data_IF_179547887448
#
_entry.id   IF_179547887448
#
_cell.length_a   1.000
_cell.length_b   1.000
_cell.length_c   1.000
_cell.angle_alpha   90.00
_cell.angle_beta   90.00
_cell.angle_gamma   90.00
#
_symmetry.space_group_name_H-M   'P 1'
#
loop_
_entity.id
_entity.type
_entity.pdbx_description
1 polymer ?
#
# COMPACT_ATOMS: atom_id res chain seq x y z
N UNK A 1 47.80 49.08 -19.55
CA UNK A 1 47.08 47.95 -20.44
C UNK A 1 46.06 47.47 -19.54
N UNK A 2 44.90 47.78 -20.68
CA UNK A 2 43.46 46.73 -20.33
C UNK A 2 43.19 46.10 -21.17
N UNK A 3 43.05 44.70 -21.36
CA UNK A 3 42.35 43.85 -22.13
C UNK A 3 41.31 43.04 -21.70
N UNK A 4 39.87 43.28 -22.34
CA UNK A 4 39.64 43.27 -23.69
C UNK A 4 37.73 42.34 -23.58
N UNK A 5 37.13 42.30 -23.16
CA UNK A 5 36.23 41.15 -23.77
C UNK A 5 36.11 40.58 -25.06
N UNK A 6 35.78 39.24 -24.58
CA UNK A 6 35.44 38.26 -25.97
C UNK A 6 33.74 37.65 -25.44
N UNK A 7 33.14 38.25 -26.30
CA UNK A 7 31.63 38.17 -26.73
C UNK A 7 31.68 36.96 -27.52
N UNK A 8 31.01 35.99 -26.89
CA UNK A 8 30.51 34.41 -27.86
C UNK A 8 29.23 35.04 -28.15
N UNK A 9 28.66 34.43 -29.37
CA UNK A 9 27.91 34.73 -30.28
C UNK A 9 26.82 32.99 -30.08
N UNK A 10 25.70 33.10 -29.54
CA UNK A 10 25.02 32.45 -29.40
C UNK A 10 24.28 32.13 -31.00
N UNK A 11 24.06 30.85 -31.07
CA UNK A 11 23.69 30.07 -32.23
C UNK A 11 22.53 29.15 -31.63
N UNK A 12 21.67 29.95 -32.75
CA UNK A 12 19.92 29.38 -32.74
C UNK A 12 20.33 28.19 -32.74
N UNK A 13 19.10 26.83 -32.11
CA UNK A 13 19.11 25.77 -32.77
C UNK A 13 17.53 25.81 -33.29
N UNK A 14 17.56 24.85 -34.68
CA UNK A 14 15.98 24.94 -35.33
C UNK A 14 14.86 24.31 -34.80
N UNK A 15 13.59 24.61 -34.61
CA UNK A 15 12.57 24.15 -34.38
C UNK A 15 12.35 22.56 -35.19
N UNK A 16 12.42 21.81 -33.87
CA UNK A 16 11.92 20.38 -34.05
C UNK A 16 10.57 20.17 -34.45
N UNK A 17 10.75 19.96 -35.64
CA UNK A 17 8.78 19.72 -36.21
C UNK A 17 8.40 18.70 -35.44
N UNK A 18 6.69 18.77 -35.36
CA UNK A 18 5.92 17.34 -35.23
C UNK A 18 5.66 16.83 -36.32
N UNK A 19 6.33 15.30 -36.46
CA UNK A 19 6.53 14.36 -37.44
C UNK A 19 4.79 14.14 -36.63
N UNK A 20 3.51 13.95 -37.55
CA UNK A 20 2.34 13.28 -37.29
C UNK A 20 2.56 11.96 -37.36
N UNK A 21 2.15 11.00 -36.30
CA UNK A 21 1.92 9.51 -36.18
C UNK A 21 1.15 8.74 -37.15
N UNK A 22 1.13 7.58 -37.75
CA UNK A 22 -0.23 7.29 -38.67
C UNK A 22 -1.25 6.81 -37.71
N UNK A 23 -2.31 6.71 -38.58
CA UNK A 23 -3.67 5.74 -37.93
C UNK A 23 -3.30 4.95 -38.04
N UNK A 24 -3.70 3.75 -36.98
CA UNK A 24 -4.07 2.50 -36.81
C UNK A 24 -4.86 2.16 -35.99
N UNK A 25 -6.16 1.30 -36.50
CA UNK A 25 -7.22 0.60 -36.53
C UNK A 25 -7.63 0.26 -35.13
N UNK A 26 -8.04 0.32 -34.89
CA UNK A 26 -9.29 -0.77 -34.73
C UNK A 26 -9.30 -1.64 -33.14
N UNK A 27 -10.05 -1.06 -32.11
CA UNK A 27 -10.35 -1.87 -30.84
C UNK A 27 -10.92 -1.10 -29.69
N UNK A 28 -12.02 -0.76 -29.45
CA UNK A 28 -13.00 -2.15 -28.89
C UNK A 28 -14.84 -1.17 -28.62
N UNK A 29 -15.52 -0.98 -29.45
CA UNK A 29 -17.14 -1.25 -28.87
C UNK A 29 -17.07 -0.79 -27.71
N UNK A 30 -16.85 0.34 -26.73
CA UNK A 30 -17.22 0.49 -25.43
C UNK A 30 -17.93 1.72 -25.03
N UNK A 31 -19.05 1.59 -25.55
CA UNK A 31 -20.28 2.71 -24.49
C UNK A 31 -19.81 4.20 -25.00
N UNK A 32 -19.69 4.63 -25.87
CA UNK A 32 -19.98 5.91 -26.18
C UNK A 32 -21.86 6.35 -25.97
N UNK A 33 -21.42 6.28 -24.31
CA UNK A 33 -22.70 7.11 -23.67
C UNK A 33 -22.99 8.42 -24.65
N UNK A 34 -24.15 8.61 -25.34
CA UNK A 34 -24.88 9.85 -26.07
C UNK A 34 -24.65 10.95 -24.98
N UNK A 35 -23.64 11.56 -25.20
CA UNK A 35 -24.02 13.22 -24.39
C UNK A 35 -25.30 13.69 -24.60
N UNK A 36 -26.23 13.84 -24.12
CA UNK A 36 -27.24 14.52 -24.04
C UNK A 36 -26.63 16.04 -23.66
N UNK A 37 -27.35 17.38 -24.66
CA UNK A 37 -26.46 18.16 -24.67
C UNK A 37 -27.25 18.99 -23.59
N UNK A 38 -26.71 19.66 -22.55
CA UNK A 38 -27.50 20.24 -21.50
C UNK A 38 -28.06 21.57 -22.31
N UNK A 39 -29.61 22.41 -21.48
CA UNK A 39 -29.96 22.92 -22.38
C UNK A 39 -29.11 24.10 -22.52
N UNK A 40 -27.74 24.09 -22.01
CA UNK A 40 -27.08 25.65 -22.49
C UNK A 40 -25.59 24.48 -23.58
N UNK A 41 -26.09 23.72 -24.05
CA UNK A 41 -24.94 23.35 -24.94
C UNK A 41 -23.55 22.48 -24.62
N UNK A 42 -23.36 23.57 -22.71
CA UNK A 42 -21.93 22.50 -22.13
C UNK A 42 -22.65 21.05 -22.36
N UNK A 43 -20.83 20.21 -22.27
CA UNK A 43 -21.11 18.81 -21.71
C UNK A 43 -21.30 19.14 -20.52
N UNK A 44 -22.06 18.40 -20.12
CA UNK A 44 -22.45 17.30 -18.49
C UNK A 44 -21.44 16.50 -18.77
N UNK A 45 -19.83 17.18 -18.08
CA UNK A 45 -19.58 15.94 -18.21
C UNK A 45 -19.74 14.87 -16.52
N UNK A 46 -19.97 13.71 -17.05
CA UNK A 46 -20.61 12.88 -16.01
C UNK A 46 -19.92 12.83 -15.01
N UNK A 47 -20.56 13.26 -13.80
CA UNK A 47 -20.08 13.65 -12.43
C UNK A 47 -19.33 12.00 -11.74
N UNK A 48 -18.19 11.88 -12.30
CA UNK A 48 -17.26 10.71 -11.73
C UNK A 48 -17.39 10.32 -10.69
N UNK A 49 -18.85 9.52 -10.40
CA UNK A 49 -18.60 8.93 -9.73
C UNK A 49 -17.78 8.43 -8.65
N UNK A 50 -17.19 8.65 -7.88
CA UNK A 50 -15.69 7.96 -7.56
C UNK A 50 -16.86 6.55 -6.81
N UNK A 51 -15.83 5.90 -7.75
CA UNK A 51 -15.83 4.18 -7.69
C UNK A 51 -14.88 3.56 -6.47
N UNK A 52 -14.14 4.41 -5.85
CA UNK A 52 -13.14 3.74 -4.89
C UNK A 52 -14.00 3.36 -3.63
N UNK A 53 -13.48 1.98 -3.37
CA UNK A 53 -13.53 1.11 -2.49
C UNK A 53 -12.83 1.23 -0.75
N UNK A 54 -13.17 1.42 0.08
CA UNK A 54 -14.28 1.40 0.37
C UNK A 54 -15.23 3.00 0.44
N UNK A 55 -16.46 2.38 -0.17
CA UNK A 55 -16.67 4.66 -0.85
C UNK A 55 -17.16 5.64 0.52
N UNK A 56 -17.50 5.09 1.76
CA UNK A 56 -17.80 5.85 2.81
C UNK A 56 -16.41 6.43 3.50
N UNK A 57 -15.59 5.75 3.11
CA UNK A 57 -13.95 6.28 3.92
C UNK A 57 -13.53 7.57 2.38
N UNK A 58 -13.82 7.53 1.17
CA UNK A 58 -13.62 8.12 0.13
C UNK A 58 -14.47 9.08 -0.19
N UNK A 59 -15.84 9.18 0.48
CA UNK A 59 -17.29 10.43 0.51
C UNK A 59 -16.14 11.20 1.81
N UNK A 60 -15.86 10.75 2.58
CA UNK A 60 -15.46 11.69 3.61
C UNK A 60 -14.29 13.01 3.44
N UNK A 61 -14.71 14.09 4.03
CA UNK A 61 -13.59 14.74 4.20
C UNK A 61 -13.02 15.29 2.49
N UNK A 62 -11.66 16.05 2.57
CA UNK A 62 -10.65 16.80 1.51
C UNK A 62 -10.04 15.16 1.12
N UNK A 63 -9.64 15.18 -0.13
CA UNK A 63 -8.61 14.25 -0.61
C UNK A 63 -6.97 14.50 -0.11
N UNK A 64 -6.46 13.31 0.51
CA UNK A 64 -5.44 13.97 0.88
C UNK A 64 -4.10 13.95 -0.07
N UNK A 65 -2.92 14.52 0.45
CA UNK A 65 -1.89 14.27 -0.37
C UNK A 65 -1.46 13.48 -0.82
N UNK A 66 -1.04 12.94 -1.96
CA UNK A 66 -0.79 11.45 -2.42
C UNK A 66 0.62 10.95 -1.51
N UNK A 67 1.54 11.73 -1.32
CA UNK A 67 2.60 11.18 -0.81
C UNK A 67 2.26 10.55 0.72
N UNK A 68 1.34 11.02 1.54
CA UNK A 68 0.77 9.88 3.09
C UNK A 68 0.06 8.88 2.35
N UNK A 69 -0.96 8.78 1.58
CA UNK A 69 -1.59 7.46 1.24
C UNK A 69 -0.39 7.10 0.49
N UNK A 70 0.30 7.52 -0.26
CA UNK A 70 1.66 5.86 -0.59
C UNK A 70 2.10 5.28 0.63
N UNK A 71 2.67 6.40 1.76
CA UNK A 71 3.59 5.99 2.81
C UNK A 71 2.60 4.99 3.73
N UNK A 72 1.17 5.51 4.12
CA UNK A 72 0.13 4.25 4.77
C UNK A 72 0.08 2.68 4.23
N UNK A 73 -0.44 2.96 2.58
CA UNK A 73 -0.08 1.87 1.88
C UNK A 73 0.95 0.95 1.85
N UNK A 74 2.49 1.49 1.92
CA UNK A 74 3.37 0.86 2.25
C UNK A 74 3.78 -0.14 3.46
N UNK A 75 3.00 0.90 4.31
CA UNK A 75 3.34 0.32 5.73
C UNK A 75 2.47 -1.14 5.96
N UNK A 76 0.83 -0.90 5.23
CA UNK A 76 -0.04 -1.89 5.18
C UNK A 76 0.79 -3.07 4.46
N UNK A 77 1.54 -2.82 3.49
CA UNK A 77 2.09 -4.12 2.24
C UNK A 77 3.14 -4.24 3.39
N UNK A 78 3.99 -4.05 4.04
CA UNK A 78 5.11 -4.48 5.40
C UNK A 78 3.71 -5.24 6.39
N UNK A 79 3.25 -4.98 6.76
CA UNK A 79 2.29 -5.78 7.76
C UNK A 79 1.86 -6.88 7.12
N UNK A 80 1.18 -6.78 5.64
CA UNK A 80 1.03 -8.06 4.95
C UNK A 80 2.22 -8.91 4.78
N UNK A 81 3.57 -8.48 4.61
CA UNK A 81 4.88 -9.54 4.33
C UNK A 81 5.01 -9.99 5.88
N UNK A 82 4.78 -9.25 6.99
CA UNK A 82 5.15 -10.21 7.82
C UNK A 82 4.00 -10.65 8.44
N UNK A 83 2.56 -11.10 8.67
CA UNK A 83 1.65 -11.86 8.31
C UNK A 83 2.10 -13.24 7.81
N UNK A 84 2.34 -13.17 6.28
CA UNK A 84 2.72 -14.08 5.26
C UNK A 84 3.70 -14.87 5.88
N UNK A 85 4.79 -14.34 6.61
CA UNK A 85 6.03 -14.85 7.20
C UNK A 85 5.78 -15.78 8.58
N UNK A 86 4.91 -15.18 9.49
CA UNK A 86 4.32 -15.62 11.04
C UNK A 86 3.61 -16.94 9.95
N UNK A 87 2.64 -16.88 9.54
CA UNK A 87 2.52 -18.25 9.24
C UNK A 87 3.32 -19.55 8.60
N UNK A 88 4.21 -18.79 7.49
CA UNK A 88 4.81 -19.87 6.67
C UNK A 88 5.51 -20.56 7.77
N UNK A 89 6.61 -19.28 8.79
CA UNK A 89 7.03 -19.83 9.93
C UNK A 89 6.28 -20.97 10.92
N UNK A 90 5.11 -20.65 11.52
CA UNK A 90 4.21 -22.16 12.06
C UNK A 90 3.89 -23.14 11.52
N UNK A 91 3.83 -22.73 10.14
CA UNK A 91 3.70 -23.87 9.16
C UNK A 91 4.64 -25.05 8.86
N UNK A 92 6.10 -24.23 9.06
CA UNK A 92 7.26 -24.72 8.63
C UNK A 92 7.90 -25.54 9.73
N UNK A 93 7.62 -24.50 11.46
CA UNK A 93 8.00 -25.08 12.17
C UNK A 93 7.43 -26.47 12.63
N UNK A 94 5.88 -26.64 12.45
CA UNK A 94 5.26 -28.26 12.55
C UNK A 94 5.62 -28.96 11.28
N UNK A 95 6.17 -28.22 10.49
CA UNK A 95 6.51 -29.34 9.22
C UNK A 95 7.87 -29.90 9.37
N UNK A 96 8.81 -28.90 9.80
CA UNK A 96 10.26 -29.28 10.20
C UNK A 96 10.70 -29.98 11.24
N UNK A 97 10.15 -29.21 12.08
CA UNK A 97 10.16 -29.39 13.60
C UNK A 97 10.45 -30.97 14.43
N UNK A 98 10.49 -32.13 14.03
CA UNK A 98 10.31 -33.36 14.39
C UNK A 98 10.57 -33.50 15.48
N UNK A 99 11.86 -32.87 15.50
CA UNK A 99 12.92 -33.30 16.36
C UNK A 99 12.45 -32.36 17.88
N UNK A 100 11.93 -31.30 17.88
CA UNK A 100 11.40 -30.35 19.00
C UNK A 100 10.44 -31.24 20.18
N UNK A 101 10.80 -30.85 21.12
CA UNK A 101 9.65 -31.50 22.26
C UNK A 101 8.06 -30.98 21.67
N UNK A 102 7.34 -32.23 21.46
CA UNK A 102 6.05 -32.30 20.81
C UNK A 102 5.05 -30.79 21.21
N UNK A 103 4.27 -30.64 22.42
CA UNK A 103 3.75 -30.15 23.35
C UNK A 103 4.15 -28.36 22.39
N UNK A 104 5.41 -28.01 23.22
CA UNK A 104 5.81 -26.60 23.13
C UNK A 104 6.19 -26.55 21.21
N UNK A 105 6.56 -27.05 20.39
CA UNK A 105 6.30 -26.85 18.97
C UNK A 105 5.10 -26.66 18.71
N UNK A 106 4.19 -27.75 19.08
CA UNK A 106 2.55 -27.24 18.63
C UNK A 106 2.57 -25.85 18.54
N UNK A 107 2.45 -26.05 20.39
CA UNK A 107 1.81 -24.57 20.61
C UNK A 107 2.43 -23.25 19.85
N UNK A 108 4.15 -23.48 19.94
CA UNK A 108 4.45 -22.50 18.70
C UNK A 108 3.91 -21.94 17.68
N UNK A 109 3.77 -23.01 16.19
CA UNK A 109 3.75 -23.34 15.94
C UNK A 109 1.97 -22.19 15.36
N UNK A 110 0.86 -22.67 16.34
CA UNK A 110 -0.44 -22.68 16.54
C UNK A 110 -0.27 -21.16 16.88
N UNK A 111 0.82 -20.42 17.65
CA UNK A 111 0.53 -18.81 18.35
C UNK A 111 1.55 -18.55 16.55
N UNK A 112 2.13 -18.74 16.19
CA UNK A 112 3.08 -18.10 14.70
C UNK A 112 1.61 -17.69 14.10
N UNK A 113 0.77 -19.38 13.56
CA UNK A 113 -0.70 -18.80 12.46
C UNK A 113 -1.08 -17.68 13.01
N UNK A 114 -1.78 -17.83 14.16
CA UNK A 114 -2.93 -17.15 14.91
C UNK A 114 -2.12 -15.73 14.63
N UNK A 115 -1.26 -15.46 15.51
CA UNK A 115 -0.57 -14.11 15.04
C UNK A 115 -0.70 -13.90 13.40
N UNK A 116 -0.26 -14.26 12.83
CA UNK A 116 0.06 -14.16 11.89
C UNK A 116 -1.57 -14.06 10.89
N UNK A 117 -2.41 -14.86 10.93
CA UNK A 117 -3.70 -14.31 10.65
C UNK A 117 -4.55 -13.06 11.43
N UNK A 118 -4.12 -12.67 12.84
CA UNK A 118 -4.70 -11.37 12.95
C UNK A 118 -3.80 -10.11 12.62
N UNK A 119 -2.72 -10.41 12.06
CA UNK A 119 -1.85 -9.21 11.81
C UNK A 119 -2.30 -8.17 10.50
N UNK A 120 -3.52 -8.75 9.73
CA UNK A 120 -3.71 -8.53 8.28
C UNK A 120 -4.96 -7.46 8.79
N UNK A 121 -5.48 -8.15 10.02
CA UNK A 121 -6.73 -7.94 10.75
C UNK A 121 -6.31 -5.87 11.10
N UNK A 122 -5.66 -6.36 11.98
CA UNK A 122 -4.76 -5.17 12.27
C UNK A 122 -4.12 -4.57 11.54
N UNK A 123 -3.45 -4.06 10.63
CA UNK A 123 -3.02 -3.70 9.45
C UNK A 123 -4.31 -3.09 9.16
N UNK A 124 -5.42 -3.56 8.56
CA UNK A 124 -6.13 -2.59 8.14
C UNK A 124 -7.31 -1.69 8.96
N UNK A 125 -7.45 -2.22 10.32
CA UNK A 125 -7.43 -1.02 10.85
C UNK A 125 -6.83 0.13 11.10
N UNK A 126 -5.32 -0.41 11.38
CA UNK A 126 -4.76 0.91 11.40
C UNK A 126 -4.27 1.95 10.22
N UNK A 127 -4.41 1.48 8.78
CA UNK A 127 -4.94 1.68 7.86
C UNK A 127 -5.90 2.57 7.75
N UNK A 128 -7.08 2.05 8.12
CA UNK A 128 -8.24 2.52 8.01
C UNK A 128 -8.58 4.27 8.81
N UNK A 129 -8.04 3.85 10.16
CA UNK A 129 -7.92 5.06 10.93
C UNK A 129 -6.50 6.28 10.48
N UNK A 130 -5.94 5.48 9.86
CA UNK A 130 -4.55 6.84 9.55
C UNK A 130 -5.23 7.47 8.61
N UNK A 131 -6.11 6.53 7.57
CA UNK A 131 -6.88 7.19 6.26
C UNK A 131 -7.61 8.13 6.56
N UNK A 132 -8.60 8.35 7.40
CA UNK A 132 -9.66 8.66 7.82
C UNK A 132 -8.94 9.78 8.89
N UNK A 133 -8.40 9.96 9.38
CA UNK A 133 -7.68 10.66 10.33
C UNK A 133 -7.13 11.86 9.29
N UNK A 134 -6.63 11.22 8.24
CA UNK A 134 -5.69 11.96 7.13
C UNK A 134 -6.89 12.99 5.90
N UNK A 135 -7.93 12.29 5.75
CA UNK A 135 -8.83 12.95 5.02
C UNK A 135 -9.64 13.96 5.81
N UNK A 136 -9.62 13.77 7.13
CA UNK A 136 -10.69 14.90 8.54
C UNK A 136 -9.53 15.54 8.76
N UNK A 137 -8.08 16.12 8.41
CA UNK A 137 -7.31 16.71 9.09
C UNK A 137 -7.06 16.70 10.54
N UNK A 138 -7.33 15.95 11.11
CA UNK A 138 -6.99 15.81 12.79
C UNK A 138 -5.67 14.62 12.89
N UNK A 139 -5.12 14.87 13.87
CA UNK A 139 -4.08 14.41 14.48
C UNK A 139 -3.93 12.77 14.11
N UNK A 140 -2.66 12.56 13.63
CA UNK A 140 -2.65 11.14 13.51
C UNK A 140 -2.88 10.28 15.08
N UNK A 141 -3.47 9.23 15.14
CA UNK A 141 -3.52 8.07 15.57
C UNK A 141 -2.44 7.68 16.58
N UNK A 142 -1.54 7.22 17.38
CA UNK A 142 -0.19 6.48 17.88
C UNK A 142 -0.54 5.00 17.54
N UNK A 143 0.77 4.25 16.74
CA UNK A 143 0.85 2.86 16.10
C UNK A 143 0.60 2.03 17.31
N UNK A 144 -0.25 2.15 17.92
CA UNK A 144 -1.09 0.95 19.51
C UNK A 144 -0.38 -0.57 18.56
N UNK A 145 -1.03 -0.43 17.92
CA UNK A 145 -1.11 -2.50 17.00
C UNK A 145 0.57 -2.79 17.18
N UNK A 146 1.76 -2.30 17.30
CA UNK A 146 2.85 -2.94 16.33
C UNK A 146 3.27 -4.19 17.80
N UNK A 147 2.75 -3.59 18.52
CA UNK A 147 3.27 -3.89 20.33
C UNK A 147 2.65 -5.64 20.30
N UNK A 148 1.44 -6.27 20.49
CA UNK A 148 1.31 -7.19 20.19
C UNK A 148 1.45 -8.36 19.74
N UNK A 149 1.37 -7.45 18.23
CA UNK A 149 2.40 -8.62 17.18
C UNK A 149 4.01 -8.87 17.42
N UNK A 150 4.84 -7.69 18.39
CA UNK A 150 5.98 -8.37 18.58
C UNK A 150 5.85 -9.54 19.85
N UNK A 151 5.07 -9.14 21.01
CA UNK A 151 4.95 -10.29 21.89
C UNK A 151 4.84 -11.36 21.53
N UNK A 152 3.82 -11.66 20.78
CA UNK A 152 3.78 -13.14 20.16
C UNK A 152 4.64 -13.72 19.01
N UNK A 153 5.93 -13.30 18.53
CA UNK A 153 6.66 -13.43 17.99
C UNK A 153 7.80 -13.56 19.05
N UNK A 154 8.69 -13.03 20.32
CA UNK A 154 8.86 -13.02 21.20
C UNK A 154 8.31 -14.32 21.83
N UNK A 155 7.33 -14.47 22.39
CA UNK A 155 6.60 -15.65 23.13
C UNK A 155 6.84 -17.01 21.82
N UNK A 156 6.50 -17.04 21.20
CA UNK A 156 6.82 -17.72 19.57
C UNK A 156 8.46 -18.37 19.92
N UNK A 157 9.47 -17.59 19.67
CA UNK A 157 10.65 -17.88 19.95
C UNK A 157 11.31 -17.76 21.43
N UNK A 158 10.63 -17.84 22.27
CA UNK A 158 10.59 -18.49 23.71
C UNK A 158 10.22 -19.81 23.58
N UNK A 159 8.88 -20.41 23.46
CA UNK A 159 8.68 -21.75 23.11
C UNK A 159 9.16 -22.53 22.36
N UNK A 160 10.25 -21.95 21.22
CA UNK A 160 11.15 -22.65 20.12
C UNK A 160 11.86 -22.58 21.52
N UNK A 161 12.91 -22.26 21.70
CA UNK A 161 13.96 -22.52 22.52
C UNK A 161 14.00 -23.49 23.63
N UNK A 162 12.48 -23.28 24.31
CA UNK A 162 12.26 -24.19 25.38
C UNK A 162 12.09 -25.07 24.81
N UNK A 163 11.41 -25.83 23.42
CA UNK A 163 11.74 -27.03 23.19
C UNK A 163 12.45 -27.70 22.71
N UNK A 164 13.57 -26.59 22.12
CA UNK A 164 15.02 -27.22 22.04
C UNK A 164 15.21 -27.76 22.65
N UNK A 165 15.20 -26.76 24.41
CA UNK A 165 16.08 -27.35 25.30
C UNK A 165 15.89 -28.56 26.39
N UNK A 166 14.24 -28.72 26.03
CA UNK A 166 13.50 -30.02 26.80
C UNK A 166 13.56 -30.66 25.67
N UNK A 167 14.12 -31.06 24.80
CA UNK A 167 14.01 -32.13 23.74
C UNK A 167 14.37 -33.71 24.19
#
# INVERSE_FOLDING_TARGET
MRSSSGSRPQRAEPAGGHRPLPAGTGATLGNVARSEPGPDGTPVEPERRDRRFPARLFRAGTEPDPRFTLANERTFLAWIRTALALVAGGVALEALGLDLQPGLRLAASVLLIVAGLLTPVQAWVGWYTTERALRLRRPLPPPALALPTGIAVVAAGVLVGLAVLLR
#
